data_IF_973862623924
#
_entry.id   IF_973862623924
#
_cell.length_a   1.000
_cell.length_b   1.000
_cell.length_c   1.000
_cell.angle_alpha   90.00
_cell.angle_beta   90.00
_cell.angle_gamma   90.00
#
_symmetry.space_group_name_H-M   'P 1'
#
loop_
_entity.id
_entity.type
_entity.pdbx_description
1 polymer ?
#
# COMPACT_ATOMS: atom_id res chain seq x y z
N UNK A 1 25.25 -7.21 21.06
CA UNK A 1 25.18 -7.87 21.43
C UNK A 1 23.90 -8.91 21.27
N UNK A 2 23.76 -10.18 20.68
CA UNK A 2 22.30 -10.75 20.67
C UNK A 2 21.32 -10.52 21.91
N UNK A 3 20.78 -9.95 21.50
CA UNK A 3 19.26 -9.64 22.67
C UNK A 3 18.62 -10.91 22.14
N UNK A 4 18.29 -11.99 22.48
CA UNK A 4 17.67 -13.11 22.02
C UNK A 4 16.05 -13.00 22.75
N UNK A 5 15.32 -12.02 21.50
CA UNK A 5 13.97 -11.75 21.72
C UNK A 5 13.21 -13.06 22.40
N UNK A 6 12.40 -13.09 23.28
CA UNK A 6 11.76 -14.43 23.53
C UNK A 6 10.58 -14.68 22.32
N UNK A 7 11.04 -16.03 21.93
CA UNK A 7 9.72 -16.41 21.21
C UNK A 7 8.33 -16.58 21.51
N UNK A 8 7.78 -15.29 21.74
CA UNK A 8 6.21 -15.41 21.92
C UNK A 8 6.07 -16.53 20.59
N UNK A 9 5.49 -17.66 20.92
CA UNK A 9 5.00 -18.83 20.03
C UNK A 9 3.77 -17.85 19.36
N UNK A 10 4.22 -17.87 18.10
CA UNK A 10 2.91 -17.57 16.74
C UNK A 10 2.02 -18.20 16.95
N UNK A 11 0.58 -17.97 17.68
CA UNK A 11 -0.71 -18.81 17.79
C UNK A 11 -1.10 -18.84 16.26
N UNK A 12 -0.42 -19.84 15.37
CA UNK A 12 -0.95 -20.45 14.50
C UNK A 12 -2.45 -21.21 14.87
N UNK A 13 -3.73 -20.70 13.89
CA UNK A 13 -4.91 -21.04 14.30
C UNK A 13 -5.14 -21.15 12.63
N UNK A 14 -5.72 -22.23 12.23
CA UNK A 14 -5.89 -23.08 10.94
C UNK A 14 -6.89 -22.45 10.84
N UNK A 15 -8.02 -21.98 9.95
CA UNK A 15 -8.90 -21.64 9.49
C UNK A 15 -9.83 -22.32 8.76
N UNK A 16 -9.17 -22.46 7.33
CA UNK A 16 -10.14 -22.74 6.50
C UNK A 16 -8.93 -23.44 4.77
N UNK A 17 -9.55 -24.41 4.26
CA UNK A 17 -8.58 -24.63 2.92
C UNK A 17 -9.56 -24.63 1.80
N UNK A 18 -9.27 -25.06 0.82
CA UNK A 18 -10.05 -25.16 -0.26
C UNK A 18 -11.19 -24.47 -0.97
N UNK A 19 -11.28 -23.17 -0.39
CA UNK A 19 -11.75 -21.87 -0.64
C UNK A 19 -11.70 -21.50 -1.86
N UNK A 20 -12.78 -21.04 -2.71
CA UNK A 20 -13.27 -20.62 -3.97
C UNK A 20 -12.52 -19.63 -4.10
N UNK A 21 -11.78 -19.44 -5.38
CA UNK A 21 -11.23 -18.02 -6.19
C UNK A 21 -11.80 -17.58 -7.10
N UNK A 22 -12.28 -16.18 -7.16
CA UNK A 22 -12.77 -15.99 -8.19
C UNK A 22 -11.83 -16.35 -9.32
N UNK A 23 -12.18 -16.26 -10.62
CA UNK A 23 -11.63 -16.44 -12.22
C UNK A 23 -11.34 -15.27 -12.45
N UNK A 24 -10.08 -15.24 -13.23
CA UNK A 24 -9.31 -13.98 -14.00
C UNK A 24 -10.56 -13.55 -14.92
N UNK A 25 -10.55 -11.73 -15.57
CA UNK A 25 -11.21 -11.40 -16.46
C UNK A 25 -10.92 -11.77 -17.78
N UNK A 26 -10.93 -12.82 -18.18
CA UNK A 26 -10.55 -13.03 -19.38
C UNK A 26 -11.28 -11.53 -20.77
N UNK A 27 -12.45 -11.92 -20.59
CA UNK A 27 -13.59 -10.44 -21.06
C UNK A 27 -14.68 -10.76 -20.97
N UNK A 28 -15.35 -10.66 -21.71
CA UNK A 28 -17.11 -10.57 -21.57
C UNK A 28 -17.77 -11.53 -22.35
N UNK A 29 -17.26 -12.26 -23.08
CA UNK A 29 -17.41 -13.46 -23.91
C UNK A 29 -16.86 -14.72 -22.85
N UNK A 30 -15.83 -14.85 -21.88
CA UNK A 30 -15.83 -15.93 -21.02
C UNK A 30 -15.93 -15.27 -19.71
N UNK A 31 -16.04 -14.28 -19.48
CA UNK A 31 -16.69 -13.61 -17.85
C UNK A 31 -17.23 -12.76 -17.90
N UNK A 32 -18.84 -12.75 -18.54
CA UNK A 32 -19.63 -11.92 -18.84
C UNK A 32 -20.03 -11.36 -17.73
N UNK A 33 -20.30 -11.69 -16.40
CA UNK A 33 -20.54 -11.07 -15.57
C UNK A 33 -20.04 -10.28 -14.42
N UNK A 34 -18.52 -10.06 -15.42
CA UNK A 34 -17.76 -8.71 -14.71
C UNK A 34 -17.92 -7.76 -15.14
N UNK A 35 -18.51 -7.95 -16.62
CA UNK A 35 -18.51 -6.60 -17.73
C UNK A 35 -19.55 -6.30 -18.23
N UNK A 36 -19.68 -4.82 -18.56
CA UNK A 36 -20.84 -4.33 -19.11
C UNK A 36 -21.24 -4.32 -20.70
N UNK A 37 -21.77 -3.53 -21.36
CA UNK A 37 -22.41 -3.98 -22.74
C UNK A 37 -21.35 -3.47 -23.31
N UNK A 38 -20.06 -2.56 -23.27
CA UNK A 38 -18.85 -2.05 -23.62
C UNK A 38 -17.65 -3.02 -23.69
N UNK A 39 -18.17 -4.25 -23.09
CA UNK A 39 -16.93 -5.14 -23.04
C UNK A 39 -15.95 -4.35 -21.82
N UNK A 40 -16.23 -3.41 -20.98
CA UNK A 40 -15.53 -2.93 -19.95
C UNK A 40 -15.60 -3.46 -18.65
N UNK A 41 -14.60 -4.15 -17.58
CA UNK A 41 -15.35 -4.51 -16.04
C UNK A 41 -16.28 -2.91 -15.24
N UNK A 42 -17.08 -3.74 -14.62
CA UNK A 42 -17.89 -2.71 -13.90
C UNK A 42 -17.63 -2.98 -12.20
N UNK A 43 -17.30 -1.76 -11.77
CA UNK A 43 -17.09 -1.53 -10.44
C UNK A 43 -17.92 -0.81 -9.75
N UNK A 44 -17.94 -0.35 -8.15
CA UNK A 44 -18.26 0.56 -7.92
C UNK A 44 -19.52 0.36 -7.23
N UNK A 45 -19.70 -0.88 -6.66
CA UNK A 45 -20.77 -1.73 -5.98
C UNK A 45 -20.37 -1.20 -3.95
N UNK A 46 -21.61 -0.44 -4.15
CA UNK A 46 -21.99 0.16 -2.99
C UNK A 46 -22.49 -0.56 -1.81
N UNK A 47 -22.80 -1.71 -2.16
CA UNK A 47 -23.39 -3.31 -1.27
C UNK A 47 -23.21 -4.31 -1.55
N UNK A 48 -23.39 -5.52 -1.20
CA UNK A 48 -23.36 -6.68 -2.01
C UNK A 48 -23.92 -7.25 -2.87
N UNK A 49 -25.23 -6.75 -2.71
CA UNK A 49 -26.23 -6.65 -3.65
C UNK A 49 -25.87 -6.32 -5.21
N UNK A 50 -24.72 -4.89 -5.39
CA UNK A 50 -24.41 -4.46 -6.42
C UNK A 50 -22.80 -5.32 -6.88
N UNK A 51 -22.60 -6.23 -5.51
CA UNK A 51 -21.38 -7.28 -6.91
C UNK A 51 -21.96 -7.59 -7.81
N UNK A 52 -21.05 -7.79 -8.81
CA UNK A 52 -20.97 -8.95 -9.68
C UNK A 52 -21.21 -10.52 -9.36
N UNK A 53 -21.48 -11.33 -9.63
CA UNK A 53 -21.80 -12.96 -9.34
C UNK A 53 -20.71 -14.06 -9.13
N UNK A 54 -19.45 -13.41 -10.02
CA UNK A 54 -18.17 -13.92 -9.85
C UNK A 54 -17.67 -13.59 -8.65
N UNK A 55 -17.62 -12.55 -7.89
CA UNK A 55 -17.00 -11.75 -6.89
C UNK A 55 -18.05 -12.35 -5.64
N UNK A 56 -19.04 -12.44 -5.97
CA UNK A 56 -19.96 -13.05 -4.78
C UNK A 56 -19.68 -13.91 -4.33
N UNK A 57 -19.94 -15.37 -5.13
CA UNK A 57 -19.38 -16.56 -5.26
C UNK A 57 -18.24 -17.39 -4.66
N UNK A 58 -17.12 -15.81 -4.90
CA UNK A 58 -15.69 -16.30 -4.21
C UNK A 58 -15.49 -15.55 -2.63
N UNK A 59 -16.48 -15.00 -2.26
CA UNK A 59 -17.05 -14.42 -0.94
C UNK A 59 -17.38 -15.50 0.64
N UNK A 60 -15.89 -15.45 1.24
CA UNK A 60 -16.44 -16.94 1.61
C UNK A 60 -16.09 -16.84 3.39
N UNK A 61 -17.55 -16.99 3.82
CA UNK A 61 -17.13 -16.99 5.47
C UNK A 61 -16.22 -18.18 5.47
N UNK A 62 -15.50 -17.91 6.63
CA UNK A 62 -14.08 -19.40 7.27
C UNK A 62 -14.36 -19.75 8.60
N UNK A 63 -14.48 -18.26 9.67
CA UNK A 63 -14.74 -18.83 11.09
C UNK A 63 -15.17 -17.61 11.76
N UNK A 64 -16.42 -17.90 12.63
CA UNK A 64 -16.62 -16.90 13.63
C UNK A 64 -16.74 -15.62 13.31
N UNK A 65 -17.55 -14.84 12.42
CA UNK A 65 -17.45 -13.94 11.68
C UNK A 65 -16.68 -13.16 10.66
N UNK A 66 -14.97 -13.95 10.85
CA UNK A 66 -14.29 -13.65 9.86
C UNK A 66 -14.91 -14.05 8.08
N UNK A 67 -14.69 -13.49 7.50
CA UNK A 67 -14.55 -13.67 5.76
C UNK A 67 -13.57 -13.48 5.30
N UNK A 68 -13.54 -14.56 4.18
CA UNK A 68 -11.92 -14.42 3.53
C UNK A 68 -12.61 -14.16 1.92
N UNK A 69 -11.64 -13.68 0.66
CA UNK A 69 -11.67 -13.83 -0.37
C UNK A 69 -10.16 -13.90 -1.18
N UNK A 70 -9.97 -14.43 -2.68
CA UNK A 70 -9.33 -14.36 -2.82
C UNK A 70 -9.76 -14.49 -4.88
N UNK A 71 -8.94 -13.63 -5.63
CA UNK A 71 -9.03 -13.86 -6.91
C UNK A 71 -7.97 -12.76 -7.45
N UNK A 72 -7.84 -12.77 -8.58
CA UNK A 72 -7.75 -11.03 -9.27
C UNK A 72 -8.57 -9.89 -9.36
N UNK A 73 -8.03 -9.11 -9.17
CA UNK A 73 -8.82 -7.41 -8.54
C UNK A 73 -7.64 -6.23 -9.87
N UNK A 74 -8.79 -5.23 -9.52
CA UNK A 74 -7.94 -4.29 -10.39
C UNK A 74 -6.89 -4.11 -9.50
N UNK A 75 -5.38 -3.15 -9.63
CA UNK A 75 -4.36 -2.69 -8.85
C UNK A 75 -4.57 -1.70 -8.47
N UNK A 76 -5.02 -1.31 -7.75
CA UNK A 76 -5.73 -0.09 -7.14
C UNK A 76 -4.55 0.99 -6.29
N UNK A 77 -3.05 0.22 -6.56
CA UNK A 77 -2.22 1.62 -6.39
C UNK A 77 -2.00 1.82 -7.60
N UNK A 78 -2.00 3.62 -7.45
CA UNK A 78 -1.96 4.05 -8.57
C UNK A 78 -0.16 5.10 -8.16
N UNK A 79 0.70 5.37 -9.14
CA UNK A 79 1.53 6.07 -8.83
C UNK A 79 2.34 6.52 -10.19
N UNK A 80 3.54 7.52 -10.43
CA UNK A 80 3.83 7.58 -11.88
C UNK A 80 5.64 7.09 -11.26
N UNK A 81 5.23 5.65 -11.16
CA UNK A 81 6.53 4.90 -10.94
C UNK A 81 7.60 5.64 -11.95
N UNK A 82 7.13 5.92 -13.30
CA UNK A 82 8.51 5.74 -14.26
C UNK A 82 9.19 7.19 -13.89
N UNK A 83 8.43 8.35 -13.25
CA UNK A 83 8.91 9.52 -13.33
C UNK A 83 9.53 9.66 -11.76
N UNK A 84 8.88 8.81 -10.56
CA UNK A 84 9.82 8.67 -9.49
C UNK A 84 11.22 8.19 -9.73
N UNK A 85 11.00 6.86 -10.24
CA UNK A 85 12.76 6.33 -10.45
C UNK A 85 13.41 6.93 -11.44
N UNK A 86 12.76 7.62 -12.02
CA UNK A 86 13.77 8.83 -13.24
C UNK A 86 14.29 9.47 -12.27
N UNK A 87 14.87 9.97 -11.10
CA UNK A 87 15.48 10.86 -10.21
C UNK A 87 14.52 11.82 -10.03
N UNK A 88 13.30 11.25 -9.68
CA UNK A 88 12.28 12.50 -9.24
C UNK A 88 11.93 12.83 -10.46
N UNK A 89 11.49 12.60 -11.56
CA UNK A 89 11.45 13.65 -12.48
C UNK A 89 10.68 15.31 -12.65
N UNK A 90 11.36 15.89 -13.23
CA UNK A 90 10.80 17.18 -12.91
C UNK A 90 8.85 17.22 -13.20
N UNK A 91 8.67 16.26 -14.07
CA UNK A 91 7.23 16.44 -14.63
C UNK A 91 6.16 15.67 -13.67
N UNK A 92 6.42 15.04 -12.77
CA UNK A 92 5.96 14.70 -11.58
C UNK A 92 5.65 15.76 -10.09
N UNK A 93 6.56 16.68 -9.69
CA UNK A 93 6.96 17.22 -8.73
C UNK A 93 6.65 19.03 -9.35
N UNK A 94 6.91 19.51 -10.54
CA UNK A 94 6.62 21.15 -10.71
C UNK A 94 6.53 21.17 -12.13
N UNK A 95 5.62 20.34 -12.92
CA UNK A 95 5.23 20.29 -14.35
C UNK A 95 4.75 21.83 -15.05
N UNK A 96 4.73 22.58 -14.30
CA UNK A 96 3.71 23.95 -15.02
C UNK A 96 5.04 25.19 -14.71
N UNK A 97 5.67 24.86 -13.70
CA UNK A 97 6.58 25.91 -13.12
C UNK A 97 5.77 26.86 -12.81
N UNK A 98 4.42 26.79 -12.19
CA UNK A 98 4.12 27.37 -10.38
C UNK A 98 4.39 26.42 -9.55
N UNK A 99 4.74 26.97 -8.06
CA UNK A 99 5.20 26.69 -7.18
C UNK A 99 3.76 26.65 -6.21
N UNK A 100 2.87 27.25 -6.41
CA UNK A 100 1.73 27.72 -5.34
C UNK A 100 0.82 26.50 -5.41
N UNK A 101 0.21 26.12 -6.46
CA UNK A 101 -0.84 25.43 -5.94
C UNK A 101 -0.05 24.20 -5.71
N UNK A 102 0.68 23.56 -5.12
CA UNK A 102 1.40 22.55 -4.86
C UNK A 102 2.15 21.07 -5.80
N UNK A 103 3.33 20.83 -4.52
CA UNK A 103 4.40 20.67 -5.83
C UNK A 103 3.99 18.85 -6.38
N UNK A 104 3.66 18.97 -7.46
CA UNK A 104 3.08 17.66 -8.06
C UNK A 104 1.67 17.05 -8.08
N UNK A 105 0.93 18.69 -8.11
CA UNK A 105 -0.65 18.76 -7.82
C UNK A 105 -1.14 19.16 -9.30
N UNK A 106 -0.41 19.36 -10.47
CA UNK A 106 -0.57 19.59 -11.63
C UNK A 106 -1.45 18.67 -12.46
N UNK A 107 -1.82 17.99 -12.42
CA UNK A 107 -2.13 16.78 -13.05
C UNK A 107 -1.32 16.28 -14.10
N UNK A 108 -1.21 15.40 -15.03
CA UNK A 108 -0.39 14.75 -16.18
C UNK A 108 0.97 13.37 -15.78
N UNK A 109 0.88 13.40 -14.50
CA UNK A 109 1.02 11.86 -14.43
C UNK A 109 0.75 10.97 -15.03
N UNK A 110 2.31 9.49 -15.06
CA UNK A 110 1.37 8.75 -15.47
C UNK A 110 1.43 7.57 -15.12
N UNK A 111 0.03 7.42 -14.08
CA UNK A 111 0.37 6.01 -13.84
C UNK A 111 0.57 4.56 -14.25
N UNK A 112 1.56 4.04 -13.39
CA UNK A 112 1.89 2.93 -14.05
C UNK A 112 1.77 1.70 -13.93
N UNK A 113 0.67 1.62 -12.71
CA UNK A 113 -0.36 0.39 -12.74
C UNK A 113 -1.53 0.61 -13.54
N UNK A 114 -1.99 1.42 -14.12
CA UNK A 114 -2.97 1.58 -14.81
C UNK A 114 -3.34 0.42 -16.00
N UNK A 115 -4.73 -0.25 -16.01
CA UNK A 115 -4.59 -1.41 -16.49
C UNK A 115 -4.30 -2.68 -15.94
N UNK A 116 -3.59 -2.51 -15.40
CA UNK A 116 -3.22 -4.35 -14.65
C UNK A 116 -4.18 -4.80 -13.35
N UNK A 117 -3.62 -5.79 -13.56
CA UNK A 117 -4.55 -6.56 -12.30
C UNK A 117 -3.73 -7.27 -11.38
N UNK A 118 -4.10 -7.31 -9.89
CA UNK A 118 -3.17 -7.85 -9.61
C UNK A 118 -3.81 -9.36 -8.55
N UNK A 119 -2.94 -10.32 -8.15
CA UNK A 119 -3.79 -11.55 -7.70
C UNK A 119 -4.14 -11.10 -5.76
N UNK A 120 -5.37 -10.83 -5.36
CA UNK A 120 -5.37 -10.40 -3.96
C UNK A 120 -5.82 -11.12 -3.12
N UNK A 121 -5.75 -11.70 -2.32
CA UNK A 121 -5.94 -11.88 -0.80
C UNK A 121 -6.55 -11.52 0.13
N UNK A 122 -8.19 -10.69 0.55
CA UNK A 122 -8.74 -9.76 1.78
C UNK A 122 -8.91 -10.94 2.35
N UNK A 123 -8.85 -10.63 3.87
CA UNK A 123 -9.77 -10.85 4.68
C UNK A 123 -10.42 -9.95 5.58
N UNK A 124 -11.68 -10.24 6.01
CA UNK A 124 -12.49 -9.05 6.73
C UNK A 124 -12.34 -9.84 8.39
N UNK A 125 -11.47 -9.39 9.49
CA UNK A 125 -11.57 -9.93 10.72
C UNK A 125 -12.92 -9.41 11.70
N UNK A 126 -13.60 -9.21 12.79
CA UNK A 126 -14.44 -9.07 13.91
C UNK A 126 -12.99 -8.42 14.92
N UNK A 127 -13.61 -6.99 15.05
CA UNK A 127 -12.74 -6.72 16.06
C UNK A 127 -12.22 -7.26 17.26
N UNK A 128 -13.71 -8.32 17.48
CA UNK A 128 -13.51 -9.48 18.82
C UNK A 128 -12.55 -10.61 19.06
N UNK A 129 -11.95 -10.37 17.51
CA UNK A 129 -11.07 -11.67 17.30
C UNK A 129 -9.55 -11.13 17.72
N UNK A 130 -9.30 -9.82 17.93
CA UNK A 130 -8.44 -9.34 17.40
C UNK A 130 -7.77 -8.73 19.57
N UNK A 131 -6.44 -8.93 19.98
CA UNK A 131 -6.14 -8.48 21.03
C UNK A 131 -5.91 -7.09 21.27
N UNK A 132 -6.30 -6.06 21.33
CA UNK A 132 -5.75 -4.61 21.16
C UNK A 132 -4.42 -4.21 22.51
N UNK A 133 -3.55 -3.58 21.87
CA UNK A 133 -2.52 -3.24 22.76
C UNK A 133 -2.63 -1.55 22.97
N UNK A 134 -2.41 -1.21 24.03
CA UNK A 134 -2.27 0.73 24.28
C UNK A 134 -0.74 1.36 23.23
N UNK A 135 -0.67 1.71 22.19
CA UNK A 135 0.43 2.39 22.12
C UNK A 135 0.69 3.72 21.78
N UNK A 136 1.71 4.38 21.55
CA UNK A 136 1.37 6.12 20.70
C UNK A 136 1.61 6.54 19.05
N UNK A 137 0.35 6.47 18.89
CA UNK A 137 0.41 7.01 17.70
C UNK A 137 1.32 8.02 16.93
N UNK A 138 2.21 8.04 15.77
CA UNK A 138 2.92 8.92 15.31
C UNK A 138 1.65 10.40 15.48
N UNK A 139 2.17 11.46 15.29
CA UNK A 139 0.71 12.80 15.39
C UNK A 139 -0.34 12.45 15.57
N UNK A 140 -0.89 12.01 16.50
CA UNK A 140 -1.95 11.45 16.94
C UNK A 140 -2.36 11.10 18.46
N UNK A 141 -1.30 10.88 19.08
CA UNK A 141 -1.41 10.70 20.81
C UNK A 141 -1.53 9.29 20.86
N UNK A 142 -1.65 8.91 22.07
CA UNK A 142 -2.44 7.73 22.57
C UNK A 142 -3.18 7.23 21.98
N UNK A 143 -3.28 5.67 22.00
CA UNK A 143 -4.37 4.89 20.99
C UNK A 143 -4.44 3.34 21.36
N UNK A 144 -5.07 3.00 21.17
CA UNK A 144 -5.65 1.24 21.05
C UNK A 144 -5.74 0.64 20.15
N UNK A 145 -4.49 -0.79 19.30
CA UNK A 145 -5.02 -1.33 17.96
C UNK A 145 -4.29 -2.02 18.16
N UNK A 146 -3.93 -3.03 16.73
CA UNK A 146 -3.45 -4.15 16.60
C UNK A 146 -2.60 -2.93 15.59
N UNK A 147 -0.97 -3.90 15.43
CA UNK A 147 -0.09 -3.81 14.43
C UNK A 147 -0.47 -5.09 13.24
N UNK A 148 -0.56 -4.84 11.73
CA UNK A 148 -0.65 -5.40 10.65
C UNK A 148 0.73 -5.36 9.70
N UNK A 149 1.37 -6.57 9.21
CA UNK A 149 2.39 -6.56 8.46
C UNK A 149 2.12 -8.32 7.72
N UNK A 150 2.24 -7.87 6.48
CA UNK A 150 2.38 -8.86 5.58
C UNK A 150 3.72 -9.60 5.18
N UNK A 151 4.00 -11.08 5.16
CA UNK A 151 5.21 -11.57 4.89
C UNK A 151 4.77 -12.45 3.81
N UNK A 152 6.07 -12.61 3.04
CA UNK A 152 5.99 -13.40 2.07
C UNK A 152 7.40 -14.87 2.69
N UNK A 153 6.97 -15.88 2.45
CA UNK A 153 7.90 -16.62 2.61
C UNK A 153 7.93 -17.97 1.41
N UNK A 154 9.51 -18.81 1.25
CA UNK A 154 9.32 -19.73 0.37
C UNK A 154 10.44 -21.11 0.96
N UNK A 155 9.94 -21.82 1.02
CA UNK A 155 10.62 -23.02 1.16
C UNK A 155 12.54 -22.76 0.90
N UNK A 156 13.19 -22.80 1.96
CA UNK A 156 14.26 -22.95 2.13
C UNK A 156 15.34 -23.36 0.74
N UNK A 157 14.92 -24.28 0.23
CA UNK A 157 15.80 -25.08 -0.90
C UNK A 157 14.49 -25.41 -1.93
N UNK A 158 15.14 -24.96 -3.25
CA UNK A 158 14.56 -25.57 -4.31
C UNK A 158 15.42 -26.23 -5.30
N UNK A 159 15.45 -27.51 -6.07
CA UNK A 159 16.01 -27.68 -6.83
C UNK A 159 15.38 -28.07 -7.90
N UNK A 160 16.10 -27.31 -9.50
CA UNK A 160 15.76 -27.25 -10.58
C UNK A 160 16.31 -28.42 -11.32
N UNK A 161 15.64 -28.97 -12.07
CA UNK A 161 16.85 -30.66 -13.15
C UNK A 161 15.69 -30.15 -14.61
N UNK A 162 16.63 -29.96 -15.31
CA UNK A 162 16.03 -30.01 -16.91
C UNK A 162 15.19 -30.85 -17.05
N UNK A 163 14.00 -30.88 -17.90
CA UNK A 163 12.75 -31.53 -17.76
C UNK A 163 12.22 -32.15 -16.87
N UNK A 164 12.19 -31.46 -15.53
CA UNK A 164 11.54 -31.85 -14.26
C UNK A 164 10.55 -30.63 -13.56
N UNK A 165 9.98 -31.05 -12.93
CA UNK A 165 9.24 -29.99 -11.86
C UNK A 165 10.25 -29.51 -10.58
N UNK A 166 10.39 -27.85 -10.24
CA UNK A 166 10.88 -27.55 -9.09
C UNK A 166 10.71 -28.45 -8.05
N UNK A 167 11.58 -29.08 -7.12
CA UNK A 167 11.29 -29.93 -5.71
C UNK A 167 11.54 -28.96 -5.01
N UNK A 168 10.68 -28.42 -3.95
CA UNK A 168 11.07 -27.42 -3.11
C UNK A 168 10.99 -27.75 -1.94
N UNK A 169 11.90 -28.21 -0.63
CA UNK A 169 12.21 -28.76 0.83
C UNK A 169 12.48 -27.69 1.74
N UNK A 170 12.49 -28.06 2.82
CA UNK A 170 12.73 -27.64 4.11
C UNK A 170 12.15 -26.54 4.85
N UNK A 171 12.70 -25.72 5.54
CA UNK A 171 11.52 -25.14 6.34
C UNK A 171 11.42 -23.69 5.47
N UNK A 172 10.01 -23.09 5.74
CA UNK A 172 9.12 -21.57 5.52
C UNK A 172 10.95 -21.01 5.81
N UNK A 173 10.85 -19.84 4.85
CA UNK A 173 11.80 -18.72 5.17
C UNK A 173 11.37 -17.38 4.40
N UNK A 174 11.16 -16.45 5.19
CA UNK A 174 10.94 -15.17 4.56
C UNK A 174 11.90 -14.45 3.56
N UNK A 175 10.91 -14.29 2.90
CA UNK A 175 12.06 -13.14 1.45
C UNK A 175 11.22 -12.28 1.09
N UNK A 176 10.45 -12.12 1.79
CA UNK A 176 9.59 -10.68 1.81
C UNK A 176 8.35 -9.89 2.88
N UNK A 177 8.68 -8.85 3.36
CA UNK A 177 7.59 -8.38 3.96
C UNK A 177 7.17 -6.94 3.56
N UNK A 178 5.92 -6.82 3.75
CA UNK A 178 5.77 -5.08 3.92
C UNK A 178 4.14 -4.66 5.05
N UNK A 179 4.66 -3.55 5.51
CA UNK A 179 3.85 -2.90 6.61
C UNK A 179 3.45 -1.97 5.84
N UNK A 180 4.06 -0.74 6.57
CA UNK A 180 3.72 0.47 6.33
C UNK A 180 4.16 0.99 4.70
N UNK A 181 3.72 1.56 3.44
CA UNK A 181 4.10 1.64 2.47
C UNK A 181 5.28 2.69 2.18
N UNK A 182 6.07 2.10 0.90
CA UNK A 182 7.36 3.12 0.98
C UNK A 182 8.27 3.02 1.77
N UNK A 183 8.35 2.59 2.67
CA UNK A 183 9.50 2.18 3.17
C UNK A 183 10.53 1.39 2.75
N UNK A 184 10.09 0.02 2.40
CA UNK A 184 11.21 -0.52 1.78
C UNK A 184 11.70 -0.11 0.36
N UNK A 185 10.75 0.49 -0.39
CA UNK A 185 10.84 0.54 -2.03
C UNK A 185 11.52 1.61 -1.70
N UNK A 186 10.96 3.07 -1.41
CA UNK A 186 11.76 4.14 -1.11
C UNK A 186 13.12 4.08 -0.14
N UNK A 187 12.55 4.39 1.21
CA UNK A 187 13.49 4.55 2.51
C UNK A 187 14.74 3.98 2.12
N UNK A 188 14.79 2.75 2.47
CA UNK A 188 15.57 1.35 2.49
C UNK A 188 16.43 1.69 1.71
N UNK A 189 18.01 1.74 1.54
CA UNK A 189 18.87 1.95 0.56
C UNK A 189 19.08 0.73 -0.27
N UNK A 190 19.31 0.27 -1.24
CA UNK A 190 19.20 -0.68 -2.01
C UNK A 190 20.51 -1.73 -1.31
N UNK A 191 21.33 -0.99 -1.00
CA UNK A 191 22.14 -2.42 -0.11
C UNK A 191 21.62 -3.30 0.87
N UNK A 192 20.66 -2.66 1.70
CA UNK A 192 20.31 -3.24 2.63
C UNK A 192 18.95 -3.76 2.47
N UNK A 193 18.33 -3.74 1.30
CA UNK A 193 16.74 -3.94 0.79
C UNK A 193 16.98 -5.71 0.81
N UNK A 194 17.47 -6.07 0.44
CA UNK A 194 17.87 -8.16 0.48
C UNK A 194 18.01 -8.30 2.01
N UNK A 195 18.28 -7.37 3.01
CA UNK A 195 18.58 -7.68 4.64
C UNK A 195 17.19 -7.05 5.01
N UNK A 196 16.54 -6.16 4.60
CA UNK A 196 15.19 -5.79 4.93
C UNK A 196 13.55 -6.75 4.75
N UNK A 197 14.16 -7.37 3.63
CA UNK A 197 12.98 -8.38 3.37
C UNK A 197 12.94 -9.77 4.12
N UNK A 198 14.20 -10.05 4.39
CA UNK A 198 14.28 -11.59 4.80
C UNK A 198 14.18 -11.28 6.67
N UNK A 199 14.01 -9.95 7.29
CA UNK A 199 14.03 -9.88 8.76
C UNK A 199 13.03 -9.31 8.97
N UNK A 200 12.19 -9.57 10.32
CA UNK A 200 11.23 -9.36 11.28
C UNK A 200 11.11 -7.55 11.41
N UNK A 201 9.74 -7.05 11.67
CA UNK A 201 9.73 -5.71 12.03
C UNK A 201 10.50 -5.39 13.35
N UNK A 202 10.67 -6.49 14.08
CA UNK A 202 10.85 -6.39 15.39
C UNK A 202 12.28 -5.89 15.26
N UNK A 203 12.99 -6.14 14.01
CA UNK A 203 14.66 -5.49 13.66
C UNK A 203 14.86 -4.30 13.10
N UNK A 204 13.52 -3.56 13.25
CA UNK A 204 13.65 -2.16 12.35
C UNK A 204 14.21 -1.20 12.93
N UNK A 205 14.95 -1.54 14.17
CA UNK A 205 15.96 -0.57 14.39
C UNK A 205 17.61 -0.38 13.77
N UNK A 206 17.65 -1.86 13.46
CA UNK A 206 18.85 -1.17 11.69
C UNK A 206 18.69 -1.10 11.11
N UNK A 207 17.71 -0.40 10.68
CA UNK A 207 17.04 0.87 9.34
C UNK A 207 16.68 1.60 10.10
N UNK A 208 16.91 2.20 10.84
CA UNK A 208 16.39 3.28 11.58
C UNK A 208 17.02 4.17 11.11
N UNK A 209 18.28 4.42 10.85
CA UNK A 209 19.03 5.68 9.64
C UNK A 209 18.52 6.06 8.57
N UNK A 210 17.92 5.10 7.71
CA UNK A 210 16.70 5.28 6.64
C UNK A 210 15.82 6.52 6.39
N UNK A 211 14.91 6.20 7.85
CA UNK A 211 14.23 6.98 8.13
C UNK A 211 14.43 8.19 8.64
N UNK A 212 15.72 8.55 9.55
CA UNK A 212 15.86 9.88 9.68
C UNK A 212 16.48 10.46 8.85
N UNK A 213 17.35 10.30 8.02
CA UNK A 213 18.30 10.34 7.03
C UNK A 213 17.44 10.22 5.26
N UNK A 214 16.32 10.19 5.44
CA UNK A 214 15.85 9.65 4.06
C UNK A 214 16.43 10.23 2.52
N UNK A 215 17.14 9.93 1.44
CA UNK A 215 17.45 9.92 0.89
C UNK A 215 16.60 11.14 -0.20
N UNK A 216 15.15 10.55 -0.35
CA UNK A 216 13.98 11.31 -0.56
C UNK A 216 14.15 12.69 -0.19
N UNK A 217 14.49 12.94 0.74
CA UNK A 217 14.31 14.73 0.89
C UNK A 217 15.32 15.26 0.78
N UNK A 218 16.74 14.56 0.44
CA UNK A 218 17.58 15.18 -0.32
C UNK A 218 17.44 15.49 -1.91
N UNK A 219 16.69 14.21 -2.69
CA UNK A 219 16.38 14.09 -3.92
C UNK A 219 15.01 15.84 -3.98
N UNK A 220 14.46 15.59 -3.31
CA UNK A 220 13.38 16.58 -3.70
C UNK A 220 13.89 18.08 -3.20
N UNK A 221 14.92 18.17 -2.53
CA UNK A 221 15.74 19.64 -2.29
C UNK A 221 15.91 19.83 -3.42
N UNK A 222 17.08 19.03 -4.20
CA UNK A 222 17.95 18.59 -5.29
C UNK A 222 17.25 19.14 -6.67
N UNK A 223 15.61 18.70 -7.25
CA UNK A 223 15.20 18.94 -8.10
C UNK A 223 14.05 19.78 -7.84
N UNK A 224 13.40 19.67 -6.58
CA UNK A 224 12.46 21.53 -6.53
C UNK A 224 13.48 22.37 -6.18
N UNK A 225 14.04 22.80 -5.58
CA UNK A 225 14.64 23.92 -5.15
C UNK A 225 16.08 24.49 -6.03
N UNK A 226 15.74 23.60 -7.16
CA UNK A 226 17.14 23.53 -7.46
C UNK A 226 18.66 23.42 -6.62
N UNK A 227 18.45 22.56 -6.03
CA UNK A 227 19.68 23.15 -4.44
C UNK A 227 20.04 21.51 -4.39
N UNK A 228 21.54 21.59 -5.39
CA UNK A 228 22.06 20.20 -5.76
C UNK A 228 23.16 20.31 -4.38
N UNK A 229 23.46 20.88 -3.06
CA UNK A 229 24.29 21.11 -2.50
C UNK A 229 23.32 20.94 -0.93
N UNK A 230 22.22 20.50 -1.21
CA UNK A 230 21.49 19.80 0.01
C UNK A 230 21.30 20.57 1.53
N UNK A 231 21.51 22.53 0.79
CA UNK A 231 20.86 23.16 2.02
C UNK A 231 19.37 23.37 1.57
N UNK A 232 18.70 22.71 0.43
CA UNK A 232 17.15 23.28 0.84
C UNK A 232 16.22 23.21 1.55
N UNK A 233 15.03 23.71 1.93
CA UNK A 233 14.02 23.84 2.58
C UNK A 233 13.61 22.33 3.93
N UNK A 234 13.97 21.23 3.03
CA UNK A 234 13.39 20.17 3.52
C UNK A 234 15.06 19.68 4.34
N UNK A 235 13.92 18.93 5.44
CA UNK A 235 15.46 18.34 6.89
C UNK A 235 15.78 17.30 5.95
N UNK A 236 16.97 16.83 5.85
CA UNK A 236 17.20 16.06 5.20
C UNK A 236 18.24 14.66 6.00
N UNK A 237 17.88 15.52 7.46
CA UNK A 237 18.60 14.45 8.27
C UNK A 237 18.05 14.70 9.87
N UNK A 238 18.33 14.10 10.95
CA UNK A 238 17.12 14.17 12.05
C UNK A 238 15.34 14.02 12.36
N UNK A 239 15.67 13.16 11.10
CA UNK A 239 13.50 12.65 10.72
C UNK A 239 13.05 11.85 11.98
N UNK A 240 13.58 12.41 13.12
CA UNK A 240 13.08 11.07 14.15
C UNK A 240 11.42 10.74 14.18
N UNK A 241 10.55 11.45 13.41
CA UNK A 241 8.71 11.60 12.80
C UNK A 241 9.02 10.87 12.00
N UNK A 242 9.63 10.46 10.87
CA UNK A 242 9.49 9.26 9.72
C UNK A 242 9.54 7.85 10.42
N UNK A 243 10.96 8.18 11.50
CA UNK A 243 11.16 7.11 11.92
C UNK A 243 9.95 6.43 13.02
N UNK A 244 9.16 7.39 13.46
CA UNK A 244 8.48 7.36 14.68
C UNK A 244 6.87 6.66 13.52
N UNK A 245 6.60 6.85 12.57
CA UNK A 245 5.73 6.70 11.31
C UNK A 245 5.62 5.25 10.69
N UNK A 246 7.02 5.29 10.56
CA UNK A 246 7.52 4.15 9.40
C UNK A 246 8.02 3.02 10.22
N UNK A 247 8.30 2.63 11.50
CA UNK A 247 9.12 2.20 12.43
C UNK A 247 8.51 1.49 13.83
N UNK A 248 8.45 0.66 14.01
CA UNK A 248 8.62 -0.63 13.36
C UNK A 248 7.57 -0.95 12.03
N UNK A 249 7.87 -1.31 11.04
CA UNK A 249 7.07 -1.68 9.79
C UNK A 249 6.02 -2.01 9.71
N UNK A 250 4.85 -1.84 10.66
CA UNK A 250 3.81 -2.39 10.53
C UNK A 250 2.43 -1.33 10.18
N UNK A 251 1.33 -1.44 9.74
CA UNK A 251 0.11 -0.85 9.98
C UNK A 251 -0.06 -0.68 11.58
N UNK A 252 -0.21 0.34 11.94
CA UNK A 252 -0.89 0.63 13.37
C UNK A 252 -2.41 0.83 13.02
N UNK A 253 -3.47 0.02 13.73
CA UNK A 253 -5.23 0.03 13.51
C UNK A 253 -5.17 0.58 14.33
N UNK A 254 -5.67 1.50 14.68
CA UNK A 254 -6.78 1.83 15.91
C UNK A 254 -8.25 1.10 16.08
N UNK A 255 -8.32 0.02 16.79
CA UNK A 255 -9.10 -0.22 16.82
C UNK A 255 -10.82 0.22 17.79
N UNK A 256 -10.04 1.17 18.05
CA UNK A 256 -11.32 2.37 18.81
C UNK A 256 -12.10 3.21 18.11
N UNK A 257 -11.89 3.11 17.18
CA UNK A 257 -12.87 4.04 16.41
C UNK A 257 -13.70 2.93 14.71
N UNK A 258 -15.15 4.33 14.89
CA UNK A 258 -15.93 2.79 14.21
C UNK A 258 -15.25 2.93 12.66
N UNK A 259 -16.13 2.42 11.74
CA UNK A 259 -16.09 2.48 10.42
C UNK A 259 -15.25 3.35 9.56
N UNK A 260 -14.09 3.29 8.74
CA UNK A 260 -13.89 4.48 8.42
C UNK A 260 -14.29 4.87 6.77
N UNK A 261 -14.51 6.14 6.29
CA UNK A 261 -14.56 6.31 5.26
C UNK A 261 -14.02 5.51 3.75
N UNK A 262 -14.73 5.34 2.99
CA UNK A 262 -14.18 4.26 1.82
C UNK A 262 -14.14 5.87 0.68
N UNK A 263 -13.35 5.31 -0.17
CA UNK A 263 -13.34 6.29 -1.49
C UNK A 263 -14.86 6.51 -1.90
N UNK A 264 -15.39 7.74 -2.68
CA UNK A 264 -16.30 8.17 -2.90
C UNK A 264 -17.47 8.21 -1.61
N UNK A 265 -17.13 8.16 -0.41
CA UNK A 265 -17.73 8.88 0.78
C UNK A 265 -17.84 9.98 1.31
N UNK A 266 -18.71 11.25 1.94
CA UNK A 266 -18.56 12.22 2.08
C UNK A 266 -17.60 11.85 2.96
N UNK A 267 -16.50 13.36 2.77
CA UNK A 267 -15.21 13.35 3.75
C UNK A 267 -14.45 12.26 3.90
N UNK A 268 -14.27 11.01 2.60
CA UNK A 268 -13.28 10.77 2.93
C UNK A 268 -12.28 12.05 2.11
N UNK A 269 -10.50 11.54 2.20
CA UNK A 269 -9.67 12.74 2.01
C UNK A 269 -8.57 11.27 1.53
N UNK A 270 -8.24 11.31 -0.14
CA UNK A 270 -7.16 10.71 -0.42
C UNK A 270 -5.92 10.74 0.31
N UNK A 271 -5.23 12.02 0.69
CA UNK A 271 -4.36 12.70 1.23
C UNK A 271 -4.33 12.49 2.95
N UNK A 272 -5.65 11.56 3.40
CA UNK A 272 -6.19 11.29 4.94
C UNK A 272 -5.46 12.49 6.37
N UNK A 273 -4.60 12.10 7.11
CA UNK A 273 -4.02 12.80 7.90
C UNK A 273 -3.38 14.00 7.36
N UNK A 274 -3.00 14.23 6.31
CA UNK A 274 -2.40 15.73 5.50
C UNK A 274 -3.84 16.40 5.01
N UNK A 275 -4.34 15.50 4.53
CA UNK A 275 -5.99 16.43 4.19
C UNK A 275 -6.57 16.67 5.13
N UNK A 276 -6.48 16.27 6.47
CA UNK A 276 -7.38 16.67 7.57
C UNK A 276 -8.20 15.38 7.94
N UNK A 277 -8.56 14.26 7.37
CA UNK A 277 -9.28 12.86 7.58
C UNK A 277 -8.41 11.96 8.31
N UNK A 278 -8.68 12.03 9.49
CA UNK A 278 -7.67 11.38 10.47
C UNK A 278 -7.90 9.67 10.87
N UNK A 279 -8.57 9.20 9.98
CA UNK A 279 -9.25 8.06 9.96
C UNK A 279 -8.35 7.05 8.71
N UNK A 280 -7.00 7.54 7.90
CA UNK A 280 -6.57 7.16 7.33
C UNK A 280 -5.05 6.78 7.78
N UNK A 281 -4.21 6.61 6.50
CA UNK A 281 -2.37 6.34 6.59
C UNK A 281 -2.36 7.59 7.01
N UNK A 282 -1.48 7.91 8.50
CA UNK A 282 -0.31 6.37 9.14
C UNK A 282 -1.67 5.79 10.33
N UNK A 283 -2.92 6.13 10.25
CA UNK A 283 -3.63 5.49 11.91
C UNK A 283 -4.82 4.43 10.69
N UNK A 284 -3.83 3.38 10.03
CA UNK A 284 -4.45 1.98 9.18
C UNK A 284 -3.88 2.53 7.92
N UNK A 285 -4.51 1.79 7.21
CA UNK A 285 -4.71 2.28 5.69
C UNK A 285 -5.86 2.03 5.25
N UNK A 286 -6.24 2.66 4.50
CA UNK A 286 -7.71 2.93 3.59
C UNK A 286 -6.88 1.94 1.92
N UNK A 287 -8.39 1.44 1.78
CA UNK A 287 -8.07 1.19 -0.35
C UNK A 287 -8.33 3.05 -0.53
N UNK A 288 -7.40 3.24 -1.57
CA UNK A 288 -7.31 4.83 -2.20
C UNK A 288 -6.68 5.92 -1.09
N UNK A 289 -6.60 5.57 0.03
CA UNK A 289 -5.75 6.17 0.22
C UNK A 289 -4.27 6.44 -0.85
N UNK A 290 -3.49 7.83 -1.01
CA UNK A 290 -2.46 8.19 -1.93
C UNK A 290 -1.30 8.28 -0.84
N UNK A 291 -0.73 7.04 -1.03
CA UNK A 291 0.40 6.86 -0.08
C UNK A 291 1.58 7.31 -0.41
N UNK A 292 1.79 7.52 -1.83
CA UNK A 292 2.60 8.19 -2.69
C UNK A 292 2.56 9.59 -2.30
N UNK A 293 1.81 10.57 -2.31
CA UNK A 293 1.56 12.03 -2.26
C UNK A 293 1.63 11.96 -0.57
N UNK A 294 0.72 11.12 -0.18
CA UNK A 294 0.97 11.49 1.64
C UNK A 294 2.50 11.29 2.06
N UNK A 295 3.31 10.19 1.66
CA UNK A 295 4.52 10.08 1.81
C UNK A 295 5.65 11.54 1.73
N UNK A 296 5.11 11.64 0.30
CA UNK A 296 5.83 12.87 -0.07
C UNK A 296 5.75 14.10 0.55
N UNK A 297 4.89 14.60 1.39
CA UNK A 297 3.80 15.89 1.63
C UNK A 297 4.51 15.52 3.20
N UNK A 298 4.15 14.24 3.82
CA UNK A 298 5.32 14.06 5.51
C UNK A 298 6.47 14.36 5.36
N UNK A 299 7.05 13.73 4.07
CA UNK A 299 8.68 13.97 3.69
C UNK A 299 9.10 15.84 3.81
N UNK A 300 8.35 16.83 3.17
CA UNK A 300 8.14 17.81 2.61
C UNK A 300 7.48 18.83 4.12
N UNK A 301 7.12 18.06 4.87
CA UNK A 301 6.11 18.99 6.28
C UNK A 301 7.29 18.73 7.56
N UNK A 302 7.26 17.65 7.47
CA UNK A 302 8.43 17.90 8.79
C UNK A 302 9.75 18.33 8.99
N UNK A 303 10.08 18.04 10.62
CA UNK A 303 9.72 17.30 11.55
C UNK A 303 8.80 17.77 12.66
N UNK A 304 8.20 18.98 12.33
CA UNK A 304 7.18 19.85 12.97
C UNK A 304 6.22 19.72 12.51
N UNK A 305 6.00 19.61 10.94
CA UNK A 305 4.44 19.84 10.76
C UNK A 305 3.54 21.11 10.86
N UNK A 306 4.39 21.92 11.18
CA UNK A 306 3.82 23.82 11.74
C UNK A 306 3.14 24.26 10.48
N UNK A 307 3.74 24.13 8.74
CA UNK A 307 3.45 24.03 8.03
C UNK A 307 3.23 22.66 7.02
N UNK A 308 1.76 22.49 6.18
CA UNK A 308 1.84 21.55 5.57
C UNK A 308 2.50 22.05 4.11
N UNK A 309 3.12 21.00 3.20
CA UNK A 309 4.00 21.47 1.97
C UNK A 309 3.29 20.02 1.24
N UNK A 310 2.46 19.85 0.75
CA UNK A 310 1.88 19.36 -0.23
C UNK A 310 2.58 18.55 -1.43
N UNK A 311 3.08 18.09 -1.63
CA UNK A 311 3.67 16.95 -2.87
C UNK A 311 3.60 15.75 -3.22
N UNK A 312 3.18 15.96 -4.51
CA UNK A 312 2.92 14.67 -4.99
C UNK A 312 3.79 13.88 -5.86
N UNK A 313 3.01 13.15 -6.90
CA UNK A 313 3.10 12.48 -8.39
C UNK A 313 2.64 13.03 -9.41
N UNK A 314 1.70 14.00 -9.41
CA UNK A 314 0.51 14.29 -10.34
C UNK A 314 0.03 12.73 -10.72
N UNK A 315 -0.48 11.72 -10.33
CA UNK A 315 -1.78 10.89 -10.18
C UNK A 315 -2.34 10.99 -8.80
N UNK A 316 -3.28 11.29 -8.82
CA UNK A 316 -4.37 11.57 -7.78
C UNK A 316 -5.48 10.26 -8.03
N UNK A 317 -5.61 9.71 -8.48
CA UNK A 317 -7.10 8.84 -8.33
C UNK A 317 -6.38 7.51 -8.93
N UNK A 318 -7.20 6.28 -9.05
CA UNK A 318 -6.94 5.35 -9.14
C UNK A 318 -7.83 5.47 -10.75
N UNK A 319 -7.34 4.05 -11.45
CA UNK A 319 -8.05 4.06 -13.15
C UNK A 319 -9.73 3.27 -13.00
N UNK A 320 -9.69 2.99 -12.22
CA UNK A 320 -10.87 1.79 -11.68
C UNK A 320 -11.57 2.16 -10.48
N UNK A 321 -13.02 2.96 -10.23
CA UNK A 321 -13.63 3.13 -8.76
C UNK A 321 -14.07 1.98 -7.93
N UNK A 322 -13.24 1.90 -7.18
CA UNK A 322 -13.15 1.02 -5.55
C UNK A 322 -14.66 0.03 -5.24
N UNK A 323 -15.62 -0.53 -4.84
CA UNK A 323 -16.30 -1.35 -4.24
C UNK A 323 -15.91 -0.76 -2.93
N UNK A 324 -17.25 -0.10 -2.81
CA UNK A 324 -17.62 0.60 -1.19
C UNK A 324 -17.95 -0.93 -0.30
N UNK A 325 -17.85 -2.50 -1.01
CA UNK A 325 -18.18 -3.54 -0.04
C UNK A 325 -17.45 -4.41 -0.20
N UNK A 326 -16.72 -5.42 1.08
CA UNK A 326 -15.47 -6.48 0.39
C UNK A 326 -15.83 -7.14 -0.33
N UNK A 327 -14.49 -7.21 -1.36
CA UNK A 327 -12.87 -7.11 -0.69
C UNK A 327 -12.79 -5.83 -1.38
N UNK A 328 -13.64 -4.60 -1.67
CA UNK A 328 -13.46 -3.15 -1.44
C UNK A 328 -12.37 -3.01 -3.21
N UNK A 329 -10.98 -3.57 -3.42
CA UNK A 329 -10.68 -3.45 -4.32
C UNK A 329 -11.15 -3.28 -5.57
N UNK A 330 -10.94 -2.99 -7.00
CA UNK A 330 -12.12 -2.51 -8.12
C UNK A 330 -12.16 -4.10 -8.68
N UNK A 331 -13.27 -3.89 -10.02
CA UNK A 331 -13.37 -5.56 -10.70
C UNK A 331 -12.02 -5.21 -11.31
N UNK A 332 -11.54 -6.60 -11.64
CA UNK A 332 -10.44 -7.04 -12.71
C UNK A 332 -10.42 -6.53 -13.93
N UNK A 333 -9.95 -6.11 -14.57
CA UNK A 333 -10.49 -5.21 -15.63
C UNK A 333 -9.85 -6.55 -17.08
N UNK A 334 -11.04 -6.45 -17.81
CA UNK A 334 -11.08 -7.36 -19.17
C UNK A 334 -9.93 -7.41 -19.92
N UNK A 335 -9.13 -8.58 -19.78
CA UNK A 335 -8.24 -9.04 -20.70
C UNK A 335 -7.92 -8.19 -22.09
N UNK A 336 -9.58 -8.72 -22.72
CA UNK A 336 -9.68 -8.19 -24.08
C UNK A 336 -10.07 -6.47 -24.26
N UNK A 337 -10.32 -5.69 -23.19
CA UNK A 337 -10.84 -4.97 -23.59
C UNK A 337 -9.94 -3.97 -23.00
N UNK A 338 -8.83 -3.91 -22.32
CA UNK A 338 -8.06 -3.14 -21.38
C UNK A 338 -7.13 -2.41 -23.01
N UNK A 339 -7.51 -1.02 -22.75
CA UNK A 339 -7.18 0.39 -23.94
C UNK A 339 -5.93 0.77 -23.18
N UNK A 340 -5.62 0.89 -22.15
CA UNK A 340 -4.76 1.95 -21.51
C UNK A 340 -3.28 1.52 -21.24
N UNK A 341 -2.63 0.18 -22.16
CA UNK A 341 -1.57 -0.06 -22.73
C UNK A 341 -0.65 0.27 -24.05
N UNK A 342 -1.78 1.65 -24.19
CA UNK A 342 -1.28 2.08 -25.51
C UNK A 342 -0.18 3.40 -25.56
N UNK A 343 0.77 2.61 -25.18
CA UNK A 343 1.58 3.47 -25.91
C UNK A 343 3.11 2.91 -24.96
N UNK A 344 4.28 2.02 -25.89
CA UNK A 344 5.60 2.03 -24.99
C UNK A 344 6.15 3.04 -24.61
#
# INVERSE_FOLDING_TARGET
MSGKGRNAKLREVFMAKALPVAPPNVGARTTPAYNGPDGKAVSGAVDFAGLDSLTKQAISPVDSGIVAWAGPREDGFYADTPGIFDFLDPRIVNNDGDGNDGLGQDDGGVDGFKGFNVLTFAVQNPLTELEPVAYQAPLLGARTGVGVYASVSRRATTTRRTGAAPNSRGSWVQVNRLGNPLFNEVLVALRDKDRYNWTSPENDEDYRKYAENPEVAFLINAVLFADPEGDGPLATTGRTDLAAIFLPDVIRVDTTTGPVKLPGQAGFNRLSLIGGDTAGWPNGRRIGDDVVDIALSAVASGPSYSAITTVGDNVDSNDAIYNQVFPYLATPHAGSAVDQRQSP
#
